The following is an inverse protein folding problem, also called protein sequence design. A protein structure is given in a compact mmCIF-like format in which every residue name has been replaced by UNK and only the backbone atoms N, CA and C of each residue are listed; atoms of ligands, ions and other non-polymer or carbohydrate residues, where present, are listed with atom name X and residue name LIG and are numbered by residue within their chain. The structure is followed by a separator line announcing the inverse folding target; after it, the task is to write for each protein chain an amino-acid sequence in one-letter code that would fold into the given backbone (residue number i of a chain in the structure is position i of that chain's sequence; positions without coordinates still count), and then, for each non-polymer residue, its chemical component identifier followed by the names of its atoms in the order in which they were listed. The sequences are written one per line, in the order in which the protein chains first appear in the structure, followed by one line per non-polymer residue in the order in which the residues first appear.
data_IF_570849586595
#
_entry.id   IF_570849586595
#
_cell.length_a   1.000
_cell.length_b   1.000
_cell.length_c   1.000
_cell.angle_alpha   90.00
_cell.angle_beta   90.00
_cell.angle_gamma   90.00
#
_symmetry.space_group_name_H-M   'P 1'
#
loop_
_entity.id
_entity.type
_entity.pdbx_description
1 polymer ?
#
# COMPACT_ATOMS: atom_id res chain seq x y z
N UNK A 1 12.10 2.92 -19.24
CA UNK A 1 12.32 3.68 -17.67
C UNK A 1 10.75 4.36 -17.54
N UNK A 2 10.00 4.45 -16.72
CA UNK A 2 8.71 4.61 -16.43
C UNK A 2 9.27 6.02 -15.56
N UNK A 3 8.06 7.10 -16.04
CA UNK A 3 7.45 8.40 -15.73
C UNK A 3 8.28 8.29 -14.23
N UNK A 4 7.78 7.30 -12.94
CA UNK A 4 7.95 6.81 -11.89
C UNK A 4 9.70 6.82 -11.56
N UNK A 5 9.94 6.27 -12.43
CA UNK A 5 11.47 6.04 -12.06
C UNK A 5 12.27 6.36 -12.21
N UNK A 6 11.97 7.89 -12.76
CA UNK A 6 12.72 9.26 -13.53
C UNK A 6 12.51 10.30 -12.15
N UNK A 7 11.26 10.23 -11.51
CA UNK A 7 10.79 10.65 -10.60
C UNK A 7 11.42 10.57 -8.96
N UNK A 8 12.06 9.19 -9.37
CA UNK A 8 12.69 8.49 -7.89
C UNK A 8 13.88 9.32 -7.90
N UNK A 9 14.52 10.28 -9.11
CA UNK A 9 16.18 10.40 -8.64
C UNK A 9 16.10 12.03 -8.36
N UNK A 10 14.71 12.16 -8.69
CA UNK A 10 14.40 13.92 -8.72
C UNK A 10 13.59 14.77 -7.21
N UNK A 11 14.28 15.95 -7.02
CA UNK A 11 13.08 16.52 -5.89
C UNK A 11 11.74 16.58 -6.48
N UNK A 12 10.49 16.24 -6.21
CA UNK A 12 9.08 16.69 -6.49
C UNK A 12 8.26 17.09 -5.17
N UNK A 13 7.19 17.75 -5.36
CA UNK A 13 5.97 17.93 -4.35
C UNK A 13 4.78 17.50 -4.60
N UNK A 14 3.99 16.93 -3.94
CA UNK A 14 2.56 16.68 -4.19
C UNK A 14 1.87 17.97 -3.34
N UNK A 15 0.93 17.90 -4.12
CA UNK A 15 0.11 18.99 -3.41
C UNK A 15 -1.51 18.29 -3.17
N UNK A 16 -1.78 18.77 -1.79
CA UNK A 16 -2.92 18.78 -1.87
C UNK A 16 -3.77 18.40 0.15
N UNK A 17 -4.68 17.76 0.12
CA UNK A 17 -4.59 17.64 1.99
C UNK A 17 -3.87 16.69 2.58
N UNK A 18 -2.85 17.37 3.24
CA UNK A 18 -1.75 15.94 3.81
C UNK A 18 -2.33 15.19 5.24
N UNK A 19 -2.01 14.25 5.23
CA UNK A 19 -2.67 13.72 6.25
C UNK A 19 -2.02 12.84 7.48
N UNK A 20 -1.37 12.64 8.68
CA UNK A 20 -0.41 12.27 9.01
C UNK A 20 -0.83 12.12 10.12
N UNK A 21 -0.01 11.17 11.27
CA UNK A 21 0.52 11.07 12.73
C UNK A 21 1.89 11.34 12.99
N UNK A 22 1.90 12.60 13.30
CA UNK A 22 3.12 13.31 13.78
C UNK A 22 3.48 12.99 15.33
N UNK A 23 2.83 12.66 15.61
CA UNK A 23 2.33 12.06 17.60
C UNK A 23 1.37 10.88 17.43
N UNK A 24 1.72 10.11 18.35
CA UNK A 24 0.52 8.53 18.72
C UNK A 24 -0.49 8.85 19.03
N UNK A 25 -1.47 10.07 19.33
CA UNK A 25 -2.65 10.00 19.38
C UNK A 25 -3.29 11.21 18.59
N UNK A 26 -2.93 11.57 17.78
CA UNK A 26 -3.34 12.94 17.13
C UNK A 26 -2.88 12.97 16.12
N UNK A 27 -4.06 12.92 14.87
CA UNK A 27 -4.10 13.68 13.16
C UNK A 27 -3.09 15.10 12.99
N UNK A 28 -2.48 15.19 12.36
CA UNK A 28 -2.17 16.25 11.64
C UNK A 28 -2.66 16.68 10.42
N UNK A 29 -3.45 17.50 10.32
CA UNK A 29 -4.07 17.99 8.49
C UNK A 29 -3.29 18.68 8.39
N UNK A 30 -3.21 18.95 7.34
CA UNK A 30 -2.58 20.21 6.55
C UNK A 30 -3.44 20.26 5.35
N UNK A 31 -4.35 21.36 5.09
CA UNK A 31 -5.30 21.45 3.54
C UNK A 31 -4.29 22.13 2.86
N UNK A 32 -4.33 22.29 1.50
CA UNK A 32 -3.67 23.08 0.38
C UNK A 32 -2.38 23.01 0.54
N UNK A 33 -1.86 21.71 1.10
CA UNK A 33 -0.51 21.73 1.63
C UNK A 33 0.62 21.29 0.54
N UNK A 34 1.68 21.19 0.76
CA UNK A 34 3.12 20.51 0.18
C UNK A 34 3.49 19.14 0.96
N UNK A 35 3.79 18.23 0.29
CA UNK A 35 4.62 16.74 0.81
C UNK A 35 5.73 17.38 -0.27
N UNK A 36 7.02 17.56 0.29
CA UNK A 36 7.84 17.19 -0.78
C UNK A 36 9.24 16.61 -0.49
N UNK A 37 9.58 15.64 -1.57
CA UNK A 37 10.34 14.67 -1.62
C UNK A 37 11.65 15.17 -2.38
N UNK A 38 12.32 14.59 -1.81
CA UNK A 38 13.97 14.64 -2.61
C UNK A 38 14.85 12.89 -2.54
N UNK A 39 14.47 12.85 -4.01
CA UNK A 39 14.86 11.19 -4.17
C UNK A 39 13.55 10.19 -3.68
N UNK A 40 14.25 9.71 -2.89
CA UNK A 40 13.02 8.48 -2.23
C UNK A 40 12.70 8.89 -0.71
N UNK A 41 13.04 9.88 -0.54
CA UNK A 41 12.75 10.55 1.38
C UNK A 41 11.90 11.63 1.14
N UNK A 42 11.12 11.47 2.18
CA UNK A 42 10.32 12.44 2.28
C UNK A 42 10.68 14.09 3.14
N UNK A 43 11.42 15.29 2.44
CA UNK A 43 11.98 16.05 3.25
C UNK A 43 11.29 17.03 3.82
N UNK A 44 9.77 17.18 4.03
CA UNK A 44 8.96 17.53 4.68
C UNK A 44 7.44 18.08 4.07
N UNK A 45 6.83 18.33 5.33
CA UNK A 45 6.02 18.85 4.62
C UNK A 45 5.14 20.40 5.13
N UNK A 46 4.58 21.43 3.84
CA UNK A 46 4.84 22.88 4.11
C UNK A 46 3.09 23.21 3.75
N UNK A 47 3.16 24.06 4.70
CA UNK A 47 1.80 25.24 4.17
C UNK A 47 2.04 26.19 2.51
N UNK A 48 3.18 26.30 2.78
CA UNK A 48 3.56 27.17 1.52
C UNK A 48 5.38 26.52 0.78
N UNK A 49 4.94 26.48 -0.21
CA UNK A 49 6.67 25.43 -0.29
C UNK A 49 7.48 26.50 -0.54
N UNK A 50 8.78 26.02 0.29
CA UNK A 50 9.55 26.92 0.47
C UNK A 50 10.30 27.16 -0.94
N UNK A 51 11.10 28.51 -0.62
CA UNK A 51 11.90 29.20 -1.84
C UNK A 51 12.83 28.04 -2.78
N UNK A 52 13.64 27.23 -1.65
CA UNK A 52 14.98 26.17 -1.88
C UNK A 52 13.96 25.19 -3.43
N UNK A 53 12.41 25.35 -3.27
CA UNK A 53 11.60 23.88 -4.02
C UNK A 53 11.02 24.69 -5.05
N UNK A 54 11.04 25.78 -5.30
CA UNK A 54 10.28 26.56 -6.16
C UNK A 54 10.17 26.16 -7.43
N UNK A 55 11.52 25.33 -8.29
CA UNK A 55 11.67 24.78 -9.58
C UNK A 55 10.87 23.20 -9.69
N UNK A 56 10.99 22.80 -7.91
CA UNK A 56 10.94 21.14 -8.12
C UNK A 56 8.92 20.83 -9.33
N UNK A 57 9.23 19.52 -9.51
CA UNK A 57 7.60 19.35 -10.00
C UNK A 57 6.49 19.58 -9.18
N UNK A 58 5.63 20.02 -9.56
CA UNK A 58 4.48 19.48 -8.29
C UNK A 58 3.37 18.89 -9.29
N UNK A 59 2.94 17.97 -8.17
CA UNK A 59 2.06 17.53 -8.58
C UNK A 59 0.53 17.36 -7.68
N UNK A 60 -0.40 18.21 -8.59
CA UNK A 60 -1.59 18.94 -7.88
C UNK A 60 -2.29 17.88 -7.92
N UNK A 61 -2.95 17.20 -6.58
CA UNK A 61 -3.98 16.45 -6.45
C UNK A 61 -5.31 16.69 -5.88
N UNK A 62 -5.26 18.41 -6.34
CA UNK A 62 -6.79 19.12 -6.56
C UNK A 62 -8.08 18.32 -4.86
N UNK A 63 -7.42 18.50 -4.09
CA UNK A 63 -8.47 18.51 -2.66
C UNK A 63 -8.14 17.26 -2.67
N UNK A 64 -7.68 16.16 -2.87
CA UNK A 64 -7.76 14.86 -1.98
C UNK A 64 -6.80 14.50 -1.05
N UNK A 65 -6.91 13.08 -0.75
CA UNK A 65 -6.08 13.63 0.59
C UNK A 65 -4.73 12.86 0.26
N UNK A 66 -3.62 12.99 0.88
CA UNK A 66 -2.21 12.64 0.92
C UNK A 66 -2.04 12.03 1.83
N UNK A 67 -1.87 10.96 2.37
CA UNK A 67 -2.02 9.40 3.18
C UNK A 67 -0.53 9.12 3.53
N UNK A 68 0.17 8.98 4.55
CA UNK A 68 1.42 7.77 4.43
C UNK A 68 0.45 6.00 3.72
N UNK A 69 1.53 5.51 3.24
CA UNK A 69 1.23 4.48 2.64
C UNK A 69 1.15 3.39 4.05
N UNK A 70 -0.19 2.56 3.82
CA UNK A 70 -0.44 1.50 4.63
C UNK A 70 0.59 0.73 4.80
N UNK A 71 0.40 -0.03 6.19
CA UNK A 71 1.42 -0.79 6.52
C UNK A 71 0.09 -2.62 6.93
N UNK A 72 0.43 -3.58 5.92
CA UNK A 72 -0.13 -4.66 6.49
C UNK A 72 1.08 -5.80 7.29
N UNK A 73 0.81 -5.85 8.48
CA UNK A 73 1.32 -6.31 9.39
C UNK A 73 1.00 -8.15 9.09
N UNK A 74 -0.44 -8.51 8.79
CA UNK A 74 -0.74 -9.81 8.64
C UNK A 74 -1.54 -10.36 7.22
N UNK A 75 -0.68 -10.86 6.39
CA UNK A 75 -1.42 -11.34 5.08
C UNK A 75 -1.14 -12.62 4.76
N UNK A 76 -1.71 -13.54 4.37
CA UNK A 76 -1.80 -14.64 4.00
C UNK A 76 -1.63 -14.72 2.48
N UNK A 77 -0.60 -14.67 1.22
CA UNK A 77 -0.26 -14.62 0.43
C UNK A 77 -0.91 -15.73 -0.65
N UNK A 78 -0.71 -17.19 0.19
CA UNK A 78 -1.49 -18.13 -0.45
C UNK A 78 -2.85 -18.29 -0.22
N UNK A 79 -3.83 -17.35 0.33
CA UNK A 79 -5.13 -17.05 0.81
C UNK A 79 -5.69 -16.39 -0.50
N UNK A 80 -4.55 -15.66 -1.24
CA UNK A 80 -5.29 -14.17 -1.73
C UNK A 80 -6.22 -14.39 -3.05
N UNK A 81 -5.96 -16.16 -3.77
CA UNK A 81 -7.04 -16.78 -4.55
C UNK A 81 -8.09 -16.79 -4.25
N UNK A 82 -8.61 -17.11 -2.80
CA UNK A 82 -10.12 -17.50 -2.46
C UNK A 82 -10.93 -16.21 -1.17
N UNK A 83 -10.82 -15.38 -1.27
CA UNK A 83 -10.58 -14.25 -0.34
C UNK A 83 -11.97 -13.92 -0.19
N UNK A 84 -12.40 -14.06 0.41
CA UNK A 84 -14.31 -13.82 0.69
C UNK A 84 -14.75 -15.45 0.54
N UNK A 85 -14.22 -16.44 0.74
CA UNK A 85 -14.77 -17.64 -0.28
C UNK A 85 -15.37 -18.40 1.36
N UNK A 86 -16.26 -19.09 1.24
CA UNK A 86 -16.71 -19.42 2.54
C UNK A 86 -16.90 -18.96 3.67
N UNK A 87 -17.17 -17.50 3.63
CA UNK A 87 -17.15 -17.14 5.06
C UNK A 87 -18.45 -16.67 5.92
N UNK A 88 -19.20 -17.16 5.17
CA UNK A 88 -21.37 -18.03 5.74
C UNK A 88 -20.84 -19.15 6.73
N UNK A 89 -19.54 -19.42 7.06
CA UNK A 89 -20.03 -20.43 8.51
C UNK A 89 -20.09 -20.24 9.46
N UNK A 90 -21.10 -20.78 10.49
CA UNK A 90 -21.30 -20.33 11.76
C UNK A 90 -19.87 -20.24 12.65
N UNK A 91 -20.42 -19.26 13.71
CA UNK A 91 -19.19 -19.25 14.50
C UNK A 91 -18.43 -20.15 15.34
N UNK A 92 -17.56 -20.42 15.45
CA UNK A 92 -16.48 -21.65 16.40
C UNK A 92 -16.32 -22.97 14.88
N UNK A 93 -16.84 -22.91 13.85
CA UNK A 93 -16.54 -23.65 12.78
C UNK A 93 -15.34 -23.64 11.67
N UNK A 94 -14.06 -23.06 12.39
CA UNK A 94 -13.02 -22.02 11.61
C UNK A 94 -11.90 -23.92 11.00
N UNK A 95 -12.22 -24.69 11.23
CA UNK A 95 -12.02 -25.97 10.70
C UNK A 95 -12.40 -26.61 10.07
N UNK A 96 -13.88 -26.68 9.88
CA UNK A 96 -14.45 -27.16 8.84
C UNK A 96 -13.96 -25.80 7.74
N UNK A 97 -13.79 -24.87 7.77
CA UNK A 97 -13.60 -23.60 6.46
C UNK A 97 -11.94 -24.16 6.20
N UNK A 98 -11.16 -24.47 6.90
CA UNK A 98 -9.76 -24.59 7.11
C UNK A 98 -9.68 -25.67 6.07
N UNK A 99 -10.59 -26.59 6.39
CA UNK A 99 -10.43 -28.20 5.99
C UNK A 99 -10.98 -28.27 4.52
N UNK A 100 -11.77 -27.73 4.57
CA UNK A 100 -12.87 -26.94 3.23
C UNK A 100 -12.19 -26.60 1.93
N UNK A 101 -11.76 -25.59 2.49
CA UNK A 101 -11.20 -24.08 1.79
C UNK A 101 -9.88 -23.72 1.65
N UNK A 102 -9.36 -23.63 2.97
CA UNK A 102 -7.79 -23.26 2.56
C UNK A 102 -6.93 -24.30 2.36
N UNK A 103 -7.09 -25.70 3.17
CA UNK A 103 -5.50 -26.68 3.14
C UNK A 103 -5.92 -27.03 1.74
N UNK A 104 -7.12 -27.18 1.16
CA UNK A 104 -6.90 -27.87 0.01
C UNK A 104 -6.27 -26.41 -1.63
N UNK A 105 -6.82 -25.47 -1.31
CA UNK A 105 -6.19 -24.58 -2.35
C UNK A 105 -4.72 -24.21 -1.15
N UNK A 106 -4.36 -24.20 -0.64
CA UNK A 106 -2.63 -24.23 -0.41
C UNK A 106 -2.37 -25.05 -0.65
N UNK A 107 -2.64 -26.21 -0.59
CA UNK A 107 -1.78 -27.55 -1.25
C UNK A 107 -1.44 -27.95 -2.67
N UNK A 108 -2.05 -26.78 -3.28
CA UNK A 108 -1.44 -26.25 -5.10
C UNK A 108 -0.48 -25.67 -5.27
N UNK A 109 0.28 -24.90 -3.78
CA UNK A 109 1.35 -24.13 -4.05
C UNK A 109 2.86 -25.26 -3.83
N UNK A 110 2.43 -26.68 -4.14
CA UNK A 110 3.69 -27.65 -4.09
C UNK A 110 3.65 -27.69 -5.31
N UNK A 111 2.89 -27.37 -6.53
CA UNK A 111 3.37 -26.71 -7.70
C UNK A 111 3.79 -25.50 -8.27
N UNK A 112 4.99 -25.15 -8.25
CA UNK A 112 5.96 -24.19 -8.39
C UNK A 112 5.33 -22.94 -9.55
N UNK A 113 5.05 -23.74 -10.77
CA UNK A 113 4.47 -23.27 -11.63
C UNK A 113 2.98 -22.38 -11.15
N UNK A 114 2.29 -22.82 -10.33
CA UNK A 114 0.91 -22.31 -9.71
C UNK A 114 1.70 -21.53 -8.72
N UNK A 115 2.21 -21.77 -7.82
CA UNK A 115 2.67 -20.81 -7.28
C UNK A 115 3.81 -19.24 -7.38
N UNK A 116 4.15 -19.43 -8.22
CA UNK A 116 4.47 -18.65 -9.05
C UNK A 116 3.88 -17.56 -9.61
N UNK A 117 2.15 -18.08 -10.67
CA UNK A 117 1.29 -17.15 -11.11
C UNK A 117 0.39 -16.67 -9.58
N UNK A 118 0.19 -17.06 -8.68
CA UNK A 118 -0.32 -17.10 -7.90
C UNK A 118 0.32 -15.69 -6.90
N UNK A 119 1.49 -15.94 -6.45
CA UNK A 119 2.05 -14.81 -6.51
C UNK A 119 2.32 -13.55 -6.97
N UNK A 120 2.58 -13.81 -7.95
CA UNK A 120 2.53 -12.84 -9.09
C UNK A 120 1.42 -11.53 -9.04
N UNK A 121 0.03 -12.09 -9.26
CA UNK A 121 -1.12 -11.87 -9.28
C UNK A 121 -1.39 -11.01 -7.64
N UNK A 122 -1.22 -11.86 -6.57
CA UNK A 122 -0.92 -11.18 -5.70
C UNK A 122 -0.49 -9.79 -5.20
N UNK A 123 0.78 -9.97 -5.89
CA UNK A 123 1.96 -8.56 -5.61
C UNK A 123 1.21 -7.57 -6.38
N UNK A 124 0.72 -7.89 -7.87
CA UNK A 124 -0.28 -6.85 -8.88
C UNK A 124 -1.11 -6.67 -8.28
N UNK A 125 -1.73 -7.14 -7.32
CA UNK A 125 -3.19 -6.37 -6.86
C UNK A 125 -2.78 -5.45 -5.93
N UNK A 126 -1.07 -5.93 -4.92
CA UNK A 126 -1.07 -4.68 -3.68
C UNK A 126 -0.79 -3.41 -4.83
N UNK A 127 0.07 -3.11 -5.84
CA UNK A 127 -0.04 -2.03 -6.66
C UNK A 127 -1.14 -1.23 -6.60
N UNK A 128 -2.63 -1.74 -6.57
CA UNK A 128 -3.88 -1.29 -6.87
C UNK A 128 -4.20 -0.96 -5.26
N UNK A 129 -3.36 -0.95 -4.00
CA UNK A 129 -3.55 -0.65 -3.21
C UNK A 129 -2.79 0.19 -2.17
N UNK A 130 -3.09 1.14 -1.03
CA UNK A 130 -2.36 2.23 -0.56
C UNK A 130 -1.45 1.39 0.28
N UNK A 131 -1.29 -0.09 0.44
CA UNK A 131 -0.22 -0.65 1.20
C UNK A 131 1.10 -0.57 0.19
N UNK A 132 2.17 -0.05 1.19
CA UNK A 132 3.39 -0.05 0.72
C UNK A 132 4.63 -1.15 1.23
N UNK A 133 4.23 -1.61 2.54
CA UNK A 133 5.13 -2.42 3.04
C UNK A 133 4.11 -3.79 3.61
N UNK A 134 4.19 -4.83 3.80
CA UNK A 134 3.45 -6.11 4.41
C UNK A 134 4.45 -7.52 4.89
N UNK A 135 4.10 -8.11 5.65
CA UNK A 135 4.40 -9.18 6.21
C UNK A 135 3.50 -10.53 5.72
N UNK A 136 4.15 -11.37 4.50
CA UNK A 136 3.85 -11.90 3.90
C UNK A 136 3.72 -13.27 4.98
N UNK A 137 2.75 -14.09 5.08
CA UNK A 137 2.92 -15.99 5.45
C UNK A 137 2.93 -16.60 3.73
N UNK A 138 2.95 -16.93 3.41
CA UNK A 138 3.60 -17.98 2.49
C UNK A 138 3.42 -19.60 2.70
#
# INVERSE_FOLDING_TARGET
MSQVEHRAERSFAIKGTLVFTAQRDQFTIMEDAYLVCEGKKVAGAYETLPDRYRQVDVLDMGGKFVIPGTCDIHVHASQASFQGIGQNIENGQWNTWFDRYAFPDESRFNDIAYAEQAYTRFAESLLATPTTRLCAYA
#
